data_IF_735654001936
#
_entry.id   IF_735654001936
#
_cell.length_a   1.000
_cell.length_b   1.000
_cell.length_c   1.000
_cell.angle_alpha   90.00
_cell.angle_beta   90.00
_cell.angle_gamma   90.00
#
_symmetry.space_group_name_H-M   'P 1'
#
loop_
_entity.id
_entity.type
_entity.pdbx_description
1 polymer ?
#
# COMPACT_ATOMS: atom_id res chain seq x y z
N UNK A 1 23.36 -8.30 11.06
CA UNK A 1 24.57 -8.12 10.06
C UNK A 1 24.10 -8.79 8.52
N UNK A 2 22.58 -9.37 8.69
CA UNK A 2 22.11 -10.20 7.95
C UNK A 2 20.65 -9.66 6.60
N UNK A 3 20.64 -8.23 6.57
CA UNK A 3 19.34 -8.02 5.91
C UNK A 3 19.69 -7.38 4.32
N UNK A 4 20.90 -7.49 4.19
CA UNK A 4 21.12 -6.81 2.50
C UNK A 4 21.85 -7.61 1.71
N UNK A 5 21.11 -8.68 1.22
CA UNK A 5 21.55 -9.54 -0.23
C UNK A 5 20.59 -9.73 -0.77
N UNK A 6 19.79 -8.43 -1.06
CA UNK A 6 18.70 -8.94 -2.36
C UNK A 6 19.76 -9.42 -3.28
N UNK A 7 18.93 -10.76 -3.90
CA UNK A 7 19.75 -11.43 -5.09
C UNK A 7 19.77 -10.66 -6.22
N UNK A 8 21.14 -10.53 -7.04
CA UNK A 8 21.39 -9.97 -8.02
C UNK A 8 20.09 -9.55 -9.00
N UNK A 9 19.11 -10.79 -9.42
CA UNK A 9 18.16 -10.97 -9.95
C UNK A 9 17.27 -10.22 -9.51
N UNK A 10 16.62 -9.90 -8.35
CA UNK A 10 15.98 -9.40 -7.29
C UNK A 10 15.80 -7.52 -7.58
N UNK A 11 17.06 -7.61 -7.75
CA UNK A 11 17.70 -5.62 -8.18
C UNK A 11 17.46 -5.42 -9.35
N UNK A 12 17.60 -6.36 -10.50
CA UNK A 12 17.59 -6.52 -11.81
C UNK A 12 15.70 -6.26 -11.86
N UNK A 13 15.01 -6.82 -11.09
CA UNK A 13 13.10 -7.50 -11.44
C UNK A 13 12.95 -5.92 -11.16
N UNK A 14 13.16 -5.67 -9.67
CA UNK A 14 12.97 -4.04 -9.23
C UNK A 14 13.16 -3.13 -10.16
N UNK A 15 14.34 -2.73 -10.91
CA UNK A 15 14.99 -1.78 -11.50
C UNK A 15 14.08 -1.83 -12.90
N UNK A 16 13.55 -3.04 -12.71
CA UNK A 16 12.78 -3.56 -14.40
C UNK A 16 11.25 -3.05 -14.47
N UNK A 17 11.17 -3.27 -13.04
CA UNK A 17 9.28 -2.69 -12.47
C UNK A 17 9.33 -1.02 -12.36
N UNK A 18 10.61 -0.85 -12.19
CA UNK A 18 10.46 0.81 -12.06
C UNK A 18 10.85 1.60 -13.43
N UNK A 19 11.14 0.29 -14.36
CA UNK A 19 11.79 1.54 -15.84
C UNK A 19 10.19 1.99 -16.49
N UNK A 20 10.88 3.85 -16.76
CA UNK A 20 10.01 4.37 -17.85
C UNK A 20 9.77 3.36 -18.71
N UNK A 21 8.37 3.27 -19.56
CA UNK A 21 8.12 2.18 -20.85
C UNK A 21 8.77 3.25 -21.85
N UNK A 22 8.60 4.27 -21.88
CA UNK A 22 8.63 5.35 -22.71
C UNK A 22 9.52 6.67 -22.25
N UNK A 23 9.70 7.52 -23.11
CA UNK A 23 10.36 9.38 -22.83
C UNK A 23 8.86 9.69 -22.64
N UNK A 24 9.21 10.72 -21.31
CA UNK A 24 8.73 11.51 -20.74
C UNK A 24 9.19 13.19 -21.32
N UNK A 25 8.77 13.79 -21.81
CA UNK A 25 8.88 15.52 -21.50
C UNK A 25 8.32 15.88 -23.27
N UNK A 26 9.07 17.00 -23.69
CA UNK A 26 8.86 17.73 -24.99
C UNK A 26 10.19 17.95 -25.87
N UNK A 27 10.52 17.36 -26.92
CA UNK A 27 11.85 17.51 -27.52
C UNK A 27 11.52 17.88 -28.69
N UNK A 28 12.28 19.09 -28.45
CA UNK A 28 12.30 20.12 -29.87
C UNK A 28 10.83 20.37 -30.42
N UNK A 29 10.26 21.12 -29.04
CA UNK A 29 8.62 21.62 -29.33
C UNK A 29 7.67 20.21 -29.87
N UNK A 30 8.20 19.06 -29.36
CA UNK A 30 7.26 17.54 -30.10
C UNK A 30 7.05 17.04 -28.91
N UNK A 31 6.07 16.78 -28.46
CA UNK A 31 5.46 15.80 -27.51
C UNK A 31 6.04 14.28 -27.88
N UNK A 32 6.63 14.04 -26.86
CA UNK A 32 7.44 12.68 -26.10
C UNK A 32 6.40 11.78 -26.14
N UNK A 33 6.45 10.16 -26.17
CA UNK A 33 5.10 9.13 -26.23
C UNK A 33 4.11 9.44 -24.72
N UNK A 34 5.25 10.42 -23.59
CA UNK A 34 4.49 10.83 -22.26
C UNK A 34 3.63 9.72 -21.80
N UNK A 35 3.43 8.78 -21.75
CA UNK A 35 1.97 7.47 -20.74
C UNK A 35 1.65 7.94 -19.62
N UNK A 36 0.87 8.25 -19.56
CA UNK A 36 0.36 8.87 -18.06
C UNK A 36 0.87 8.13 -16.50
N UNK A 37 1.35 6.84 -16.90
CA UNK A 37 1.91 6.13 -16.33
C UNK A 37 3.54 6.44 -15.76
N UNK A 38 4.37 6.45 -17.11
CA UNK A 38 5.60 7.57 -16.81
C UNK A 38 5.86 8.87 -16.53
N UNK A 39 5.03 9.25 -16.71
CA UNK A 39 4.26 10.91 -16.34
C UNK A 39 4.61 10.58 -14.47
N UNK A 40 3.20 9.99 -14.05
CA UNK A 40 3.13 10.02 -12.51
C UNK A 40 4.38 9.34 -12.24
N UNK A 41 5.26 8.36 -12.75
CA UNK A 41 6.63 8.14 -12.15
C UNK A 41 7.27 9.44 -11.91
N UNK A 42 7.85 9.91 -12.83
CA UNK A 42 8.60 11.51 -13.19
C UNK A 42 8.21 12.24 -12.16
N UNK A 43 7.20 12.58 -11.65
CA UNK A 43 6.59 13.53 -11.12
C UNK A 43 6.96 12.90 -9.64
N UNK A 44 6.94 11.75 -9.33
CA UNK A 44 6.80 11.08 -8.05
C UNK A 44 8.28 11.37 -7.47
N UNK A 45 9.15 11.22 -8.72
CA UNK A 45 10.83 11.14 -8.28
C UNK A 45 11.24 12.57 -8.39
N UNK A 46 10.38 13.43 -9.18
CA UNK A 46 10.74 14.82 -8.88
C UNK A 46 10.11 15.52 -7.52
N UNK A 47 9.04 15.10 -7.08
CA UNK A 47 8.23 15.63 -5.81
C UNK A 47 9.31 15.26 -4.30
N UNK A 48 10.06 14.05 -4.28
CA UNK A 48 11.10 14.02 -3.63
C UNK A 48 12.19 14.58 -3.52
N UNK A 49 12.65 15.15 -4.29
CA UNK A 49 14.05 15.97 -4.59
C UNK A 49 13.56 17.13 -3.57
N UNK A 50 13.99 17.78 -3.16
CA UNK A 50 14.10 19.50 -2.49
C UNK A 50 14.74 20.37 -3.56
N UNK A 51 13.36 21.65 -3.57
CA UNK A 51 13.81 22.50 -4.42
C UNK A 51 14.94 23.14 -4.93
N UNK A 52 16.24 23.15 -3.32
CA UNK A 52 17.43 23.40 -3.74
C UNK A 52 17.92 22.74 -4.57
N UNK A 53 17.99 21.50 -4.79
CA UNK A 53 18.54 20.49 -5.55
C UNK A 53 17.73 20.39 -7.45
N UNK A 54 16.82 21.28 -7.53
CA UNK A 54 16.00 21.16 -8.60
C UNK A 54 14.63 20.28 -8.67
N UNK A 55 13.92 19.77 -7.58
CA UNK A 55 12.96 18.81 -6.86
C UNK A 55 11.60 19.62 -7.20
N UNK A 56 10.66 19.15 -7.17
CA UNK A 56 9.46 19.66 -7.61
C UNK A 56 8.68 19.66 -6.48
N UNK A 57 9.12 19.95 -4.98
CA UNK A 57 8.55 20.02 -3.54
C UNK A 57 7.64 21.38 -3.82
N UNK A 58 6.63 21.18 -3.91
CA UNK A 58 5.53 22.43 -3.81
C UNK A 58 4.79 22.70 -5.25
N UNK A 59 5.13 22.36 -6.33
CA UNK A 59 4.72 22.58 -7.74
C UNK A 59 3.55 21.42 -7.63
N UNK A 60 2.28 22.15 -7.87
CA UNK A 60 1.41 20.95 -8.01
C UNK A 60 1.02 20.85 -9.72
N UNK A 61 1.10 19.57 -9.84
CA UNK A 61 1.44 19.16 -11.80
C UNK A 61 -0.17 18.69 -11.75
N UNK A 62 -0.58 19.12 -13.18
CA UNK A 62 -1.78 18.71 -13.33
C UNK A 62 -2.23 16.92 -13.17
N UNK A 63 -3.35 16.76 -13.28
CA UNK A 63 -3.38 15.09 -13.68
C UNK A 63 -2.76 14.81 -15.40
N UNK A 64 -2.04 13.69 -15.10
CA UNK A 64 -1.03 13.35 -15.89
C UNK A 64 -2.05 12.65 -17.81
N UNK A 65 -1.75 13.06 -18.63
CA UNK A 65 -2.58 12.36 -20.20
C UNK A 65 -1.44 11.59 -20.93
N UNK A 66 -1.91 10.85 -21.63
CA UNK A 66 -1.07 10.00 -22.63
C UNK A 66 -1.18 11.29 -23.87
N UNK A 67 0.02 10.82 -24.14
CA UNK A 67 0.71 11.55 -25.70
C UNK A 67 0.66 13.01 -25.15
N UNK A 68 0.46 13.94 -23.77
CA UNK A 68 0.84 15.38 -23.36
C UNK A 68 0.97 15.40 -22.26
N UNK A 69 2.58 15.95 -22.16
CA UNK A 69 3.22 16.66 -20.88
C UNK A 69 2.97 18.48 -20.59
N UNK A 70 2.07 18.09 -19.67
CA UNK A 70 2.14 19.66 -18.78
C UNK A 70 3.16 20.10 -19.32
N UNK A 71 3.46 22.04 -19.33
CA UNK A 71 4.26 23.01 -19.50
C UNK A 71 4.96 22.70 -17.96
N UNK A 72 3.93 22.27 -16.58
CA UNK A 72 4.75 22.85 -15.15
C UNK A 72 5.69 21.62 -15.33
N UNK A 73 5.47 20.18 -15.97
CA UNK A 73 6.45 18.91 -15.87
C UNK A 73 7.41 19.07 -16.75
N UNK A 74 7.37 20.04 -17.88
CA UNK A 74 8.33 19.93 -18.58
C UNK A 74 9.55 21.15 -17.91
N UNK A 75 8.86 21.89 -17.20
CA UNK A 75 9.93 22.88 -16.73
C UNK A 75 10.40 22.68 -15.58
N UNK A 76 9.79 21.30 -14.84
CA UNK A 76 10.43 20.91 -13.77
C UNK A 76 11.11 19.85 -13.88
N UNK A 77 11.61 19.16 -14.82
CA UNK A 77 12.26 18.53 -15.49
C UNK A 77 13.59 19.14 -16.00
N UNK A 78 13.57 20.20 -16.95
CA UNK A 78 14.34 21.44 -17.30
C UNK A 78 15.05 21.66 -15.71
N UNK A 79 14.20 21.76 -15.01
CA UNK A 79 15.16 22.63 -13.71
C UNK A 79 15.86 21.43 -12.90
N UNK A 80 15.43 20.23 -12.93
CA UNK A 80 16.14 19.56 -12.27
C UNK A 80 17.75 19.22 -13.38
N UNK A 81 17.25 18.91 -14.71
CA UNK A 81 18.91 18.50 -15.20
C UNK A 81 19.45 19.85 -15.17
N UNK A 82 19.71 21.30 -15.27
CA UNK A 82 19.96 21.88 -14.84
C UNK A 82 20.74 22.03 -13.74
N UNK A 83 19.82 21.69 -12.65
CA UNK A 83 20.28 22.00 -11.17
C UNK A 83 21.59 20.82 -11.06
N UNK A 84 21.82 19.21 -11.81
CA UNK A 84 22.59 18.49 -11.82
C UNK A 84 23.57 18.18 -12.60
N UNK A 85 23.85 19.57 -13.64
CA UNK A 85 24.79 19.47 -14.94
C UNK A 85 24.72 18.57 -15.75
N UNK A 86 23.01 17.90 -16.29
CA UNK A 86 22.66 17.44 -17.24
C UNK A 86 22.55 18.31 -18.26
N UNK A 87 22.22 17.65 -19.74
CA UNK A 87 21.55 18.46 -20.96
C UNK A 87 20.24 18.90 -20.72
N UNK A 88 19.56 20.12 -20.35
CA UNK A 88 18.55 20.39 -20.26
C UNK A 88 17.62 20.57 -21.29
N UNK A 89 17.28 19.44 -21.93
CA UNK A 89 16.37 19.07 -22.40
C UNK A 89 14.77 18.85 -22.33
N UNK A 90 14.48 19.22 -21.42
CA UNK A 90 13.67 18.17 -20.74
C UNK A 90 12.61 17.41 -20.90
N UNK A 91 13.74 16.69 -21.34
CA UNK A 91 13.10 15.06 -21.77
C UNK A 91 13.59 13.85 -20.72
N UNK A 92 12.91 12.70 -20.33
CA UNK A 92 13.19 12.00 -19.37
C UNK A 92 13.14 10.61 -20.15
N UNK A 93 14.15 10.30 -20.98
CA UNK A 93 14.66 9.12 -21.65
C UNK A 93 14.58 7.98 -20.75
N UNK A 94 14.03 6.79 -20.80
CA UNK A 94 13.83 4.85 -20.60
C UNK A 94 15.76 5.05 -20.08
N UNK A 95 15.99 4.18 -19.39
CA UNK A 95 17.31 4.19 -18.63
C UNK A 95 18.54 5.24 -19.21
N UNK A 96 18.22 6.56 -19.17
CA UNK A 96 18.54 7.73 -19.65
C UNK A 96 19.29 8.45 -18.39
N UNK A 97 20.67 9.57 -18.59
CA UNK A 97 21.07 10.51 -17.68
C UNK A 97 20.26 10.71 -16.52
N UNK A 98 19.07 11.51 -16.77
CA UNK A 98 17.77 12.33 -16.20
C UNK A 98 17.09 11.24 -15.16
N UNK A 99 16.72 10.16 -15.93
CA UNK A 99 16.33 9.21 -14.81
C UNK A 99 17.12 8.27 -14.11
N UNK A 100 18.46 8.26 -14.48
CA UNK A 100 19.84 7.82 -13.38
C UNK A 100 19.68 8.57 -12.22
N UNK A 101 19.50 10.11 -12.94
CA UNK A 101 19.80 11.15 -11.51
C UNK A 101 18.74 11.53 -10.47
N UNK A 102 17.55 11.17 -11.45
CA UNK A 102 16.16 10.94 -10.60
C UNK A 102 15.97 10.23 -9.66
N UNK A 103 16.42 8.31 -9.76
CA UNK A 103 16.58 7.85 -8.79
C UNK A 103 17.80 7.82 -8.06
N UNK A 104 18.68 8.54 -8.32
CA UNK A 104 19.90 8.41 -7.24
C UNK A 104 19.12 9.31 -6.06
N UNK A 105 18.18 10.13 -6.27
CA UNK A 105 18.02 10.93 -5.46
C UNK A 105 18.58 12.14 -4.76
N UNK A 106 18.18 12.40 -3.60
CA UNK A 106 19.26 13.79 -2.79
C UNK A 106 20.67 13.72 -2.24
N UNK A 107 20.19 12.05 -2.39
CA UNK A 107 21.85 11.77 -1.76
C UNK A 107 23.11 10.98 -2.36
N UNK A 108 22.69 10.99 -3.56
CA UNK A 108 23.51 9.74 -4.13
C UNK A 108 24.74 10.91 -5.25
N UNK A 109 24.72 12.10 -4.81
CA UNK A 109 26.29 12.03 -5.04
C UNK A 109 27.37 11.43 -4.16
N UNK A 110 27.87 10.99 -4.87
CA UNK A 110 29.73 10.53 -5.16
C UNK A 110 30.51 11.09 -4.35
N UNK A 111 29.99 11.51 -2.88
CA UNK A 111 31.35 12.67 -2.44
C UNK A 111 32.07 10.97 -1.62
N UNK A 112 33.08 10.89 -1.88
CA UNK A 112 34.27 9.94 -1.41
C UNK A 112 34.70 10.91 0.10
N UNK A 113 34.16 10.83 1.63
CA UNK A 113 34.64 11.36 2.21
C UNK A 113 33.84 11.78 3.72
N UNK A 114 34.53 11.04 4.74
CA UNK A 114 34.36 11.85 6.22
C UNK A 114 32.94 10.94 6.80
N UNK A 115 33.30 10.54 7.61
CA UNK A 115 32.86 9.74 9.14
C UNK A 115 32.68 10.49 9.96
N UNK A 116 31.44 11.27 10.09
CA UNK A 116 31.00 11.75 11.26
C UNK A 116 29.35 11.92 11.70
N UNK A 117 28.79 12.35 10.09
CA UNK A 117 27.28 12.44 9.88
C UNK A 117 26.25 12.05 10.58
N UNK A 118 26.27 10.59 10.43
CA UNK A 118 25.46 9.69 10.90
C UNK A 118 24.79 9.65 11.79
N UNK A 119 25.07 10.34 13.34
CA UNK A 119 24.80 10.77 14.65
C UNK A 119 23.67 11.67 14.72
N UNK A 120 23.61 12.80 13.82
CA UNK A 120 22.96 14.03 13.95
C UNK A 120 21.33 14.15 13.01
N UNK A 121 21.38 12.60 11.84
CA UNK A 121 20.12 12.89 11.45
C UNK A 121 19.14 12.08 11.92
N UNK A 122 19.81 10.74 12.96
CA UNK A 122 18.94 9.69 13.73
C UNK A 122 18.64 10.54 14.99
N UNK A 123 19.42 11.27 15.77
CA UNK A 123 18.51 12.44 16.98
C UNK A 123 17.39 13.83 15.87
N UNK A 124 17.67 13.86 15.13
CA UNK A 124 16.60 14.81 13.92
C UNK A 124 15.37 13.94 14.01
N UNK A 125 15.45 12.49 13.50
CA UNK A 125 14.18 11.77 13.15
C UNK A 125 13.50 11.47 14.31
N UNK A 126 14.17 11.21 15.78
CA UNK A 126 13.54 10.58 16.89
C UNK A 126 12.76 12.31 17.28
N UNK A 127 13.32 13.43 17.39
CA UNK A 127 12.86 14.72 17.93
C UNK A 127 11.64 15.08 16.46
N UNK A 128 11.34 14.78 15.46
CA UNK A 128 10.48 15.32 14.48
C UNK A 128 9.52 13.84 14.41
N UNK A 129 9.74 12.79 15.51
CA UNK A 129 8.49 11.72 15.87
C UNK A 129 7.80 12.18 16.94
N UNK A 130 8.85 13.01 17.96
CA UNK A 130 8.49 13.24 19.13
C UNK A 130 7.21 14.63 19.09
N UNK A 131 7.57 15.68 17.92
CA UNK A 131 7.33 16.62 17.16
C UNK A 131 5.36 16.35 16.92
N UNK A 132 5.71 15.33 16.47
CA UNK A 132 4.47 14.80 16.14
C UNK A 132 3.44 14.13 16.71
N UNK A 133 4.10 13.37 17.63
CA UNK A 133 3.15 12.84 18.64
C UNK A 133 2.44 13.60 19.55
N UNK A 134 3.49 15.12 20.11
CA UNK A 134 3.35 16.09 20.52
C UNK A 134 1.54 16.91 19.80
N UNK A 135 1.56 16.91 18.61
CA UNK A 135 0.84 17.21 17.75
C UNK A 135 -0.40 16.52 17.78
N UNK A 136 -0.38 15.50 17.31
CA UNK A 136 -1.58 14.54 17.74
C UNK A 136 -1.86 14.21 19.14
N UNK A 137 -1.44 14.30 20.11
CA UNK A 137 -1.94 14.48 21.69
C UNK A 137 -2.51 15.99 21.99
N UNK A 138 -1.89 17.21 21.12
CA UNK A 138 -2.89 18.08 21.40
C UNK A 138 -4.06 18.55 20.60
N UNK A 139 -4.11 17.83 19.47
CA UNK A 139 -5.71 18.05 18.63
C UNK A 139 -6.63 16.87 19.29
N UNK A 140 -5.67 15.69 20.31
CA UNK A 140 -6.87 14.82 20.55
C UNK A 140 -7.52 15.67 22.53
N UNK A 141 -6.78 16.22 23.11
CA UNK A 141 -6.98 16.73 23.89
C UNK A 141 -7.95 17.67 23.27
N UNK A 142 -7.83 18.63 22.63
CA UNK A 142 -8.93 20.32 22.15
C UNK A 142 -10.11 19.37 21.71
N UNK A 143 -10.12 17.92 20.13
CA UNK A 143 -11.30 17.96 19.72
C UNK A 143 -12.15 16.57 20.63
N UNK A 144 -11.41 15.73 21.78
CA UNK A 144 -12.63 15.20 22.28
C UNK A 144 -12.59 15.39 24.26
N UNK A 145 -11.96 16.44 24.58
CA UNK A 145 -11.83 16.65 26.02
C UNK A 145 -13.18 16.51 26.93
N UNK A 146 -14.37 16.50 26.13
CA UNK A 146 -16.08 15.63 26.85
C UNK A 146 -15.47 14.92 27.24
N UNK A 147 -15.11 14.00 26.83
CA UNK A 147 -15.24 12.11 26.82
C UNK A 147 -13.90 11.63 27.62
N UNK A 148 -13.15 12.23 27.98
CA UNK A 148 -11.58 12.41 28.99
C UNK A 148 -12.10 12.44 30.30
N UNK A 149 -11.96 11.55 31.07
CA UNK A 149 -12.39 12.37 32.89
C UNK A 149 -10.89 13.42 33.04
N UNK A 150 -11.69 14.51 34.15
CA UNK A 150 -10.90 15.63 34.65
C UNK A 150 -9.25 14.93 34.93
N UNK A 151 -8.72 13.59 35.26
CA UNK A 151 -7.98 12.90 35.73
C UNK A 151 -7.38 13.08 34.74
N UNK A 152 -7.65 11.95 33.25
CA UNK A 152 -7.00 11.87 32.55
C UNK A 152 -6.65 12.45 31.69
N UNK A 153 -7.45 14.21 31.31
CA UNK A 153 -7.02 15.58 30.87
C UNK A 153 -6.06 16.23 31.50
N UNK A 154 -5.78 16.03 32.97
CA UNK A 154 -4.68 16.24 33.46
C UNK A 154 -3.30 15.58 33.09
N UNK A 155 -3.75 14.26 33.20
CA UNK A 155 -2.29 13.52 33.06
C UNK A 155 -1.52 13.71 31.33
N UNK A 156 -2.60 13.77 30.79
CA UNK A 156 -2.05 14.19 29.22
C UNK A 156 -1.57 15.85 29.06
N UNK A 157 -2.46 16.56 29.74
CA UNK A 157 -1.69 18.00 29.55
C UNK A 157 -0.21 17.74 30.03
N UNK A 158 -0.24 17.36 31.15
CA UNK A 158 1.32 17.24 31.71
C UNK A 158 2.33 15.93 31.21
N UNK A 159 1.79 15.20 30.53
CA UNK A 159 2.72 14.63 29.45
C UNK A 159 2.72 15.11 28.39
N UNK A 160 2.06 16.08 27.73
CA UNK A 160 2.53 17.13 26.78
C UNK A 160 3.51 18.60 26.85
N UNK A 161 3.42 18.16 28.18
CA UNK A 161 4.28 19.93 28.85
C UNK A 161 5.40 19.46 28.92
N UNK A 162 6.01 17.98 29.46
CA UNK A 162 6.96 17.30 29.16
C UNK A 162 7.87 16.66 27.85
N UNK A 163 6.84 16.50 27.40
CA UNK A 163 7.30 16.12 25.64
C UNK A 163 7.81 17.54 25.06
N UNK A 164 6.96 19.06 25.26
CA UNK A 164 7.74 19.91 24.55
C UNK A 164 8.87 20.36 25.66
N UNK A 165 8.91 20.67 26.81
CA UNK A 165 10.09 20.54 27.87
C UNK A 165 10.89 19.68 27.00
N UNK A 166 10.87 18.25 26.66
CA UNK A 166 12.17 17.68 26.31
C UNK A 166 12.25 18.26 24.66
N UNK A 167 11.72 18.53 23.78
CA UNK A 167 11.92 18.85 22.54
C UNK A 167 12.51 20.17 22.51
N UNK A 168 12.13 21.31 23.74
CA UNK A 168 13.07 22.01 23.70
C UNK A 168 14.77 22.19 24.36
N UNK A 169 14.88 20.87 25.46
CA UNK A 169 16.30 20.53 25.36
C UNK A 169 17.05 20.23 24.89
N UNK A 170 16.64 19.85 23.58
CA UNK A 170 17.39 19.28 22.28
C UNK A 170 18.66 20.16 21.63
N UNK A 171 17.88 21.66 21.95
CA UNK A 171 18.21 22.76 20.91
C UNK A 171 17.80 22.64 19.24
N UNK A 172 17.49 21.78 19.57
CA UNK A 172 16.76 21.21 17.82
C UNK A 172 15.43 21.64 17.59
N UNK A 173 15.11 22.37 16.47
CA UNK A 173 13.93 23.21 16.20
C UNK A 173 13.62 22.46 15.45
N UNK A 174 12.24 21.78 15.77
CA UNK A 174 11.42 20.69 15.24
C UNK A 174 10.92 21.47 13.46
N UNK A 175 10.97 20.67 12.37
CA UNK A 175 10.71 21.03 11.15
C UNK A 175 9.08 20.93 11.31
N UNK A 176 8.15 22.29 10.99
CA UNK A 176 7.04 22.35 10.44
C UNK A 176 6.38 21.56 9.44
N UNK A 177 5.94 20.50 9.42
CA UNK A 177 4.89 19.94 8.37
C UNK A 177 3.47 19.42 9.29
N UNK A 178 2.55 19.17 9.27
CA UNK A 178 1.03 18.58 9.60
C UNK A 178 0.84 17.40 8.25
N UNK A 179 0.68 16.36 9.14
CA UNK A 179 -0.05 15.15 7.96
C UNK A 179 -1.72 14.92 8.11
N UNK A 180 -1.80 14.68 6.80
CA UNK A 180 -3.26 14.58 6.53
C UNK A 180 -3.68 13.24 7.07
N UNK A 181 -4.22 12.49 7.91
CA UNK A 181 -4.77 11.27 7.73
C UNK A 181 -6.35 10.91 7.48
N UNK A 182 -6.27 10.63 6.52
CA UNK A 182 -7.82 9.92 5.91
C UNK A 182 -7.35 8.31 6.55
N UNK A 183 -8.57 7.89 7.15
CA UNK A 183 -8.84 6.65 7.52
C UNK A 183 -8.30 5.87 9.16
N UNK A 184 -9.72 6.83 10.14
CA UNK A 184 -8.97 7.44 11.66
C UNK A 184 -9.36 6.50 12.70
N UNK A 185 -10.34 5.48 12.65
CA UNK A 185 -10.71 4.55 13.86
C UNK A 185 -9.90 3.30 13.80
N UNK A 186 -9.93 2.42 12.94
CA UNK A 186 -8.76 1.27 13.10
C UNK A 186 -7.26 1.60 13.67
N UNK A 187 -7.10 2.66 13.30
CA UNK A 187 -5.26 3.06 13.56
C UNK A 187 -5.09 4.02 14.75
N UNK A 188 -6.55 5.15 15.33
CA UNK A 188 -6.60 5.24 16.10
C UNK A 188 -6.73 4.54 18.02
N UNK A 189 -7.52 3.52 17.48
CA UNK A 189 -7.14 2.23 18.60
C UNK A 189 -6.22 1.55 19.05
N UNK A 190 -5.14 1.02 17.66
CA UNK A 190 -4.03 0.67 17.59
C UNK A 190 -2.80 1.76 18.47
N UNK A 191 -3.39 2.59 18.51
CA UNK A 191 -2.54 3.62 18.34
C UNK A 191 -2.49 4.17 20.38
N UNK A 192 -3.56 4.43 20.68
CA UNK A 192 -3.95 4.71 21.49
C UNK A 192 -3.76 3.28 22.77
N UNK A 193 -3.68 1.70 22.53
CA UNK A 193 -3.30 0.99 23.00
C UNK A 193 -1.43 0.97 22.85
N UNK A 194 -0.79 1.19 22.04
CA UNK A 194 0.60 1.76 22.01
C UNK A 194 0.73 1.91 23.17
N UNK A 195 0.52 3.78 22.85
CA UNK A 195 0.51 4.49 23.85
C UNK A 195 0.50 3.95 25.42
N UNK A 196 -0.58 3.57 25.78
CA UNK A 196 -0.93 2.73 27.45
C UNK A 196 -0.32 1.82 27.72
N UNK A 197 0.68 1.35 26.88
CA UNK A 197 1.44 0.09 26.91
C UNK A 197 2.74 0.50 27.22
N UNK A 198 3.10 1.97 25.94
CA UNK A 198 4.41 2.38 26.54
C UNK A 198 4.43 3.20 27.87
N UNK A 199 3.24 3.74 28.51
CA UNK A 199 2.92 4.62 29.48
C UNK A 199 3.07 3.67 30.63
N UNK A 200 2.58 2.14 30.61
CA UNK A 200 2.67 1.64 31.84
C UNK A 200 4.04 1.35 31.68
N UNK A 201 4.39 0.43 30.71
CA UNK A 201 5.92 0.43 30.95
C UNK A 201 6.84 1.42 31.43
N UNK A 202 6.72 2.20 31.18
CA UNK A 202 7.30 3.94 31.86
C UNK A 202 6.91 3.88 33.39
N UNK A 203 6.12 3.19 34.03
CA UNK A 203 5.49 3.36 35.24
C UNK A 203 6.35 2.40 35.74
N UNK A 204 6.09 1.09 35.31
CA UNK A 204 7.12 -0.13 35.74
C UNK A 204 8.41 0.52 35.58
N UNK A 205 8.66 0.68 35.28
CA UNK A 205 10.60 0.71 34.92
C UNK A 205 11.12 2.05 35.66
N UNK A 206 10.59 2.94 36.24
CA UNK A 206 10.42 4.17 37.06
C UNK A 206 10.39 3.55 38.68
N UNK A 207 10.29 2.30 39.36
CA UNK A 207 10.52 2.01 39.98
C UNK A 207 11.81 0.91 40.33
N UNK A 208 12.99 1.46 41.23
CA UNK A 208 14.71 1.25 40.92
C UNK A 208 14.32 -0.33 41.33
N UNK A 209 13.82 -1.19 41.75
CA UNK A 209 13.68 -2.60 42.32
C UNK A 209 13.22 -3.13 40.51
N UNK A 210 12.34 -2.67 39.91
CA UNK A 210 12.23 -3.41 38.46
C UNK A 210 13.42 -3.34 37.73
N UNK A 211 14.08 -1.90 37.54
CA UNK A 211 15.26 -1.95 36.83
C UNK A 211 16.40 -3.11 37.11
N UNK A 212 16.29 -3.55 38.12
CA UNK A 212 17.42 -4.74 38.28
C UNK A 212 17.10 -5.74 37.88
N UNK A 213 15.88 -5.98 37.89
CA UNK A 213 14.75 -7.49 37.32
C UNK A 213 14.81 -7.19 36.02
N UNK A 214 15.04 -6.19 35.11
CA UNK A 214 14.56 -5.63 34.08
C UNK A 214 15.93 -6.20 33.20
N UNK A 215 17.16 -5.74 33.54
CA UNK A 215 18.54 -6.13 33.08
C UNK A 215 18.45 -7.56 32.31
N UNK A 216 17.95 -8.66 34.00
CA UNK A 216 18.07 -9.99 33.77
C UNK A 216 16.99 -10.67 32.65
N UNK A 217 16.06 -9.80 32.83
CA UNK A 217 14.85 -10.21 31.91
C UNK A 217 14.64 -9.94 30.87
N UNK A 218 15.47 -8.48 29.88
CA UNK A 218 15.35 -8.10 28.49
C UNK A 218 16.23 -8.71 27.92
N UNK A 219 17.02 -9.83 28.10
CA UNK A 219 17.49 -10.89 27.25
C UNK A 219 16.34 -12.23 27.13
N UNK A 220 15.33 -12.56 28.03
CA UNK A 220 14.26 -13.00 27.65
C UNK A 220 13.14 -12.67 26.87
N UNK A 221 12.74 -11.39 27.24
CA UNK A 221 11.54 -10.82 26.73
C UNK A 221 11.98 -10.65 24.97
N UNK A 222 13.44 -10.22 24.57
CA UNK A 222 13.60 -9.76 23.15
C UNK A 222 13.09 -11.33 22.47
N UNK A 223 13.54 -12.38 23.22
CA UNK A 223 13.29 -13.78 22.03
C UNK A 223 11.83 -13.75 22.00
N UNK A 224 10.67 -13.74 23.25
CA UNK A 224 9.85 -13.47 23.76
C UNK A 224 9.12 -12.55 22.63
N UNK A 225 9.19 -11.41 22.23
CA UNK A 225 8.52 -10.64 21.13
C UNK A 225 9.33 -11.15 19.91
N UNK A 226 10.05 -11.46 19.62
CA UNK A 226 10.59 -12.31 18.18
C UNK A 226 9.92 -13.23 18.21
N UNK A 227 9.37 -14.38 19.35
CA UNK A 227 8.64 -15.76 19.17
C UNK A 227 7.19 -15.03 18.92
N UNK A 228 6.63 -14.50 19.40
CA UNK A 228 5.15 -13.47 19.16
C UNK A 228 5.17 -13.47 17.77
N UNK A 229 5.92 -12.39 17.34
CA UNK A 229 6.04 -12.01 15.84
C UNK A 229 5.72 -12.85 15.05
N UNK A 230 6.84 -14.14 15.05
CA UNK A 230 7.12 -15.32 14.35
C UNK A 230 5.73 -15.97 14.29
N UNK A 231 4.55 -15.54 15.26
CA UNK A 231 3.42 -16.84 15.76
C UNK A 231 2.39 -15.73 15.06
N UNK A 232 2.72 -14.52 15.01
CA UNK A 232 1.51 -13.54 14.36
C UNK A 232 1.59 -13.75 12.95
N UNK A 233 3.18 -14.33 12.34
CA UNK A 233 3.16 -14.24 10.98
C UNK A 233 3.34 -15.54 10.80
N UNK A 234 2.70 -16.87 11.08
CA UNK A 234 2.39 -17.86 10.61
C UNK A 234 0.49 -17.92 10.83
N UNK A 235 0.04 -17.21 11.85
CA UNK A 235 -1.73 -17.00 11.78
C UNK A 235 -2.29 -16.16 10.64
N UNK A 236 -0.71 -15.22 10.31
CA UNK A 236 -1.66 -14.13 8.97
C UNK A 236 -1.50 -15.18 7.63
N UNK A 237 -0.07 -16.22 7.93
CA UNK A 237 -0.28 -17.11 6.51
C UNK A 237 -1.09 -18.07 6.70
N UNK A 238 -1.86 -18.83 8.26
CA UNK A 238 -2.42 -19.72 8.05
C UNK A 238 -4.06 -18.50 7.22
N UNK A 239 -4.25 -18.06 7.89
CA UNK A 239 -5.38 -17.21 7.67
C UNK A 239 -5.40 -16.66 5.73
N UNK A 240 -4.21 -16.46 5.14
CA UNK A 240 -4.43 -16.37 4.10
C UNK A 240 -4.62 -18.36 3.07
N UNK A 241 -4.14 -18.82 4.12
CA UNK A 241 -4.15 -20.20 3.48
C UNK A 241 -5.96 -20.88 3.30
N UNK A 242 -6.42 -20.36 4.54
CA UNK A 242 -7.61 -20.80 4.81
C UNK A 242 -8.39 -19.96 4.00
N UNK A 243 -8.24 -18.54 3.41
CA UNK A 243 -9.07 -17.64 2.35
C UNK A 243 -8.89 -18.16 1.16
N UNK A 244 -8.03 -19.10 0.98
CA UNK A 244 -7.17 -19.49 -0.51
C UNK A 244 -7.95 -21.04 -0.65
N UNK A 245 -8.25 -21.80 0.12
CA UNK A 245 -8.88 -22.94 0.58
C UNK A 245 -10.27 -22.67 0.48
N UNK A 246 -11.15 -21.56 0.87
CA UNK A 246 -12.51 -21.43 0.44
C UNK A 246 -12.68 -20.76 -0.59
N UNK A 247 -11.90 -20.20 -1.30
CA UNK A 247 -12.00 -20.03 -2.59
C UNK A 247 -12.15 -21.05 -3.29
N UNK A 248 -10.85 -21.76 -3.57
CA UNK A 248 -11.43 -23.43 -4.28
C UNK A 248 -12.05 -23.93 -4.21
N UNK A 249 -12.67 -24.41 -2.54
CA UNK A 249 -13.83 -24.74 -2.40
C UNK A 249 -15.31 -24.32 -2.97
N UNK A 250 -15.13 -23.10 -3.29
CA UNK A 250 -16.03 -22.21 -3.74
C UNK A 250 -16.29 -22.61 -5.09
N UNK A 251 -15.08 -22.14 -5.92
CA UNK A 251 -14.79 -22.87 -7.23
C UNK A 251 -14.95 -24.44 -7.54
N UNK A 252 -14.63 -25.19 -6.65
CA UNK A 252 -15.55 -27.19 -7.17
C UNK A 252 -16.78 -26.76 -6.91
N UNK A 253 -17.28 -26.06 -5.97
CA UNK A 253 -19.01 -26.27 -5.96
C UNK A 253 -19.78 -25.69 -6.52
N UNK A 254 -19.40 -24.43 -7.27
CA UNK A 254 -19.54 -23.70 -8.41
C UNK A 254 -19.55 -24.52 -9.51
N UNK A 255 -17.87 -25.32 -9.59
CA UNK A 255 -18.51 -25.94 -11.04
C UNK A 255 -19.20 -27.36 -11.17
N UNK A 256 -19.47 -28.22 -10.07
CA UNK A 256 -20.36 -29.37 -9.82
C UNK A 256 -21.53 -28.75 -9.71
N UNK A 257 -22.09 -27.66 -9.47
CA UNK A 257 -23.32 -26.96 -9.76
C UNK A 257 -23.79 -26.60 -11.48
N UNK A 258 -22.93 -25.95 -12.05
CA UNK A 258 -22.87 -26.18 -12.72
C UNK A 258 -22.76 -27.39 -14.12
N UNK A 259 -22.20 -28.23 -13.88
CA UNK A 259 -22.06 -29.71 -14.27
C UNK A 259 -23.33 -30.15 -13.94
N UNK A 260 -24.30 -30.36 -13.23
CA UNK A 260 -25.71 -30.52 -13.26
C UNK A 260 -26.28 -29.84 -14.52
N UNK A 261 -26.21 -28.76 -14.05
CA UNK A 261 -27.27 -27.71 -14.80
C UNK A 261 -26.99 -28.07 -16.64
N UNK A 262 -25.61 -28.43 -16.92
CA UNK A 262 -24.78 -28.84 -18.49
C UNK A 262 -25.44 -29.93 -18.45
N UNK A 263 -25.77 -30.72 -17.48
CA UNK A 263 -26.70 -31.91 -18.11
C UNK A 263 -28.19 -31.71 -18.87
N UNK A 264 -28.66 -30.53 -18.71
CA UNK A 264 -30.01 -30.22 -19.48
C UNK A 264 -29.52 -29.54 -20.99
N UNK A 265 -28.58 -30.01 -21.73
CA UNK A 265 -28.17 -29.42 -23.26
C UNK A 265 -26.94 -28.30 -23.17
N UNK A 266 -26.13 -27.72 -22.59
CA UNK A 266 -25.25 -27.32 -22.68
C UNK A 266 -23.17 -27.53 -22.47
N UNK A 267 -23.39 -29.15 -23.08
CA UNK A 267 -22.37 -29.65 -22.79
C UNK A 267 -21.16 -29.18 -23.16
N UNK A 268 -20.81 -28.76 -24.04
CA UNK A 268 -19.53 -28.07 -24.78
C UNK A 268 -18.87 -26.77 -24.40
N UNK A 269 -20.00 -25.64 -24.11
CA UNK A 269 -19.25 -24.23 -23.33
C UNK A 269 -18.81 -24.89 -22.16
N UNK A 270 -19.83 -25.27 -21.23
CA UNK A 270 -19.36 -25.90 -19.77
C UNK A 270 -18.10 -26.63 -19.66
N UNK A 271 -17.65 -27.72 -20.37
CA UNK A 271 -16.27 -27.93 -20.88
C UNK A 271 -15.38 -27.33 -20.70
N UNK A 272 -15.24 -26.06 -21.67
CA UNK A 272 -14.89 -24.91 -21.96
C UNK A 272 -14.75 -23.95 -20.91
N UNK A 273 -15.58 -23.85 -19.86
CA UNK A 273 -15.61 -22.94 -18.97
C UNK A 273 -14.88 -24.01 -17.84
N UNK A 274 -14.81 -24.91 -17.92
CA UNK A 274 -14.28 -25.84 -16.43
C UNK A 274 -12.67 -26.08 -16.89
N UNK A 275 -12.11 -26.24 -18.07
CA UNK A 275 -10.83 -25.92 -18.44
C UNK A 275 -10.60 -25.03 -18.26
N UNK A 276 -10.92 -23.86 -18.66
CA UNK A 276 -10.60 -22.48 -17.92
C UNK A 276 -10.49 -21.55 -16.41
N UNK A 277 -11.84 -22.49 -15.64
CA UNK A 277 -11.26 -21.92 -14.51
C UNK A 277 -10.32 -22.50 -13.42
N UNK A 278 -10.14 -24.55 -14.09
CA UNK A 278 -9.49 -25.13 -13.65
C UNK A 278 -7.81 -24.73 -14.18
N UNK A 279 -7.59 -24.05 -15.24
CA UNK A 279 -6.38 -23.28 -15.19
C UNK A 279 -6.07 -22.27 -14.42
N UNK A 280 -7.01 -21.47 -14.05
CA UNK A 280 -7.09 -19.89 -13.66
C UNK A 280 -6.76 -20.60 -12.22
N UNK A 281 -7.45 -21.50 -11.45
CA UNK A 281 -6.75 -21.84 -10.58
C UNK A 281 -5.71 -22.04 -10.12
N UNK A 282 -4.70 -23.39 -11.45
CA UNK A 282 -3.77 -23.56 -11.09
C UNK A 282 -2.86 -22.67 -11.46
N UNK A 283 -2.99 -21.53 -12.39
CA UNK A 283 -2.45 -20.24 -12.07
C UNK A 283 -2.07 -19.54 -11.14
N UNK A 284 -3.25 -19.56 -10.56
CA UNK A 284 -3.43 -19.06 -9.12
C UNK A 284 -1.76 -19.24 -7.77
N UNK A 285 -2.73 -20.76 -7.77
CA UNK A 285 -1.62 -21.68 -7.00
C UNK A 285 0.12 -21.50 -7.20
N UNK A 286 0.20 -21.66 -8.38
CA UNK A 286 1.81 -21.41 -8.99
C UNK A 286 2.45 -20.21 -8.66
N UNK A 287 1.65 -18.95 -9.16
CA UNK A 287 1.72 -17.84 -9.48
C UNK A 287 0.88 -16.87 -8.76
N UNK A 288 0.96 -16.75 -7.30
CA UNK A 288 0.38 -15.62 -6.58
C UNK A 288 -0.11 -14.26 -6.77
N UNK A 289 1.46 -13.91 -7.75
CA UNK A 289 1.42 -12.39 -8.36
C UNK A 289 0.11 -12.02 -9.85
N UNK A 290 -0.27 -13.28 -9.71
CA UNK A 290 -1.06 -13.31 -11.61
C UNK A 290 -2.40 -13.22 -11.13
N UNK A 291 -2.67 -13.04 -9.68
CA UNK A 291 -4.20 -13.34 -9.38
C UNK A 291 -5.08 -12.69 -10.17
N UNK A 292 -4.99 -11.36 -10.32
CA UNK A 292 -5.59 -10.52 -10.58
C UNK A 292 -5.96 -10.59 -12.42
N UNK A 293 -5.21 -10.84 -13.24
CA UNK A 293 -5.43 -11.54 -14.38
C UNK A 293 -5.90 -13.20 -14.43
N UNK A 294 -5.91 -13.90 -13.52
CA UNK A 294 -6.64 -15.33 -13.46
C UNK A 294 -7.92 -15.07 -13.30
N UNK A 295 -8.20 -14.08 -12.34
CA UNK A 295 -9.84 -13.85 -11.53
C UNK A 295 -10.32 -12.73 -13.23
N UNK A 296 -9.53 -11.94 -13.57
CA UNK A 296 -10.41 -11.48 -14.90
C UNK A 296 -10.90 -12.37 -16.22
N UNK A 297 -9.70 -13.24 -16.45
CA UNK A 297 -10.06 -14.39 -17.40
C UNK A 297 -11.41 -15.19 -16.90
N UNK A 298 -11.40 -15.80 -15.04
CA UNK A 298 -12.49 -16.45 -15.22
C UNK A 298 -13.73 -15.91 -15.29
N UNK A 299 -14.07 -14.49 -14.64
CA UNK A 299 -15.14 -13.64 -14.80
C UNK A 299 -15.87 -13.49 -16.25
N UNK A 300 -14.34 -13.54 -17.68
CA UNK A 300 -14.84 -13.35 -18.78
C UNK A 300 -15.64 -14.94 -19.50
N UNK A 301 -15.04 -15.74 -18.56
CA UNK A 301 -15.60 -17.04 -19.46
C UNK A 301 -16.44 -17.21 -18.47
N UNK A 302 -16.68 -17.28 -17.16
CA UNK A 302 -18.00 -17.06 -16.34
C UNK A 302 -19.41 -16.24 -16.90
N UNK A 303 -18.96 -15.09 -17.66
CA UNK A 303 -20.01 -14.05 -18.24
C UNK A 303 -20.45 -14.74 -19.56
N UNK A 304 -19.29 -15.12 -20.37
CA UNK A 304 -19.52 -16.15 -21.83
C UNK A 304 -20.37 -17.56 -20.96
N UNK A 305 -19.94 -18.10 -20.40
CA UNK A 305 -21.30 -19.28 -20.09
C UNK A 305 -22.59 -18.80 -19.79
N UNK A 306 -22.33 -17.65 -18.73
CA UNK A 306 -23.50 -17.00 -18.44
C UNK A 306 -24.70 -16.98 -19.55
N UNK A 307 -23.96 -16.17 -20.58
CA UNK A 307 -25.00 -16.17 -21.98
C UNK A 307 -25.03 -16.93 -22.49
N UNK A 308 -24.51 -18.07 -22.45
CA UNK A 308 -24.84 -19.56 -23.07
C UNK A 308 -26.50 -19.57 -22.72
N UNK A 309 -26.30 -19.48 -21.38
CA UNK A 309 -27.70 -20.00 -20.81
C UNK A 309 -28.98 -19.14 -20.97
N UNK A 310 -28.59 -18.07 -21.86
CA UNK A 310 -29.97 -17.91 -22.52
C UNK A 310 -31.20 -17.02 -21.59
N UNK A 311 -31.91 -16.50 -21.76
CA UNK A 311 -32.94 -15.26 -20.79
C UNK A 311 -32.63 -15.46 -19.86
N UNK A 312 -32.61 -17.43 -19.12
CA UNK A 312 -32.58 -17.29 -17.49
C UNK A 312 -31.35 -17.58 -16.78
N UNK A 313 -30.28 -16.65 -17.39
CA UNK A 313 -29.36 -16.11 -16.82
C UNK A 313 -29.54 -14.31 -16.49
N UNK A 314 -30.14 -13.87 -17.14
CA UNK A 314 -30.22 -12.31 -17.45
C UNK A 314 -30.17 -11.19 -15.76
N UNK A 315 -30.93 -12.15 -14.64
CA UNK A 315 -31.19 -11.71 -13.77
C UNK A 315 -29.60 -12.10 -12.94
N UNK A 316 -28.94 -12.86 -12.55
CA UNK A 316 -27.30 -13.35 -11.93
C UNK A 316 -26.34 -11.91 -13.19
N UNK A 317 -26.78 -11.87 -14.20
CA UNK A 317 -25.76 -11.57 -15.21
C UNK A 317 -25.94 -9.76 -14.59
N UNK A 318 -27.09 -9.11 -14.07
CA UNK A 318 -27.07 -7.78 -13.87
C UNK A 318 -26.61 -7.50 -12.35
N UNK A 319 -26.86 -8.44 -11.49
CA UNK A 319 -26.04 -8.48 -10.29
C UNK A 319 -25.06 -8.71 -10.34
N UNK A 320 -24.06 -9.73 -10.62
CA UNK A 320 -22.78 -10.01 -10.87
C UNK A 320 -21.90 -8.51 -11.69
N UNK A 321 -22.49 -8.13 -12.80
CA UNK A 321 -22.13 -6.49 -13.39
C UNK A 321 -22.41 -5.48 -12.34
N UNK A 322 -23.29 -5.02 -11.60
CA UNK A 322 -23.49 -4.06 -10.99
C UNK A 322 -22.39 -4.21 -9.97
N UNK A 323 -22.52 -5.06 -8.69
CA UNK A 323 -21.39 -5.22 -7.95
C UNK A 323 -19.89 -5.16 -8.25
N UNK A 324 -19.71 -5.72 -9.71
CA UNK A 324 -18.44 -5.25 -10.35
C UNK A 324 -18.31 -4.18 -10.48
N UNK A 325 -19.09 -2.87 -11.10
CA UNK A 325 -18.79 -1.62 -11.39
C UNK A 325 -18.52 -0.41 -9.77
N UNK A 326 -19.10 -1.26 -8.40
CA UNK A 326 -19.17 -1.25 -7.71
C UNK A 326 -18.16 -1.90 -6.74
N UNK A 327 -16.82 -2.10 -7.35
CA UNK A 327 -15.84 -2.79 -6.92
C UNK A 327 -16.27 -3.50 -5.39
N UNK A 328 -17.09 -3.91 -5.29
CA UNK A 328 -17.30 -4.99 -4.28
C UNK A 328 -16.45 -6.00 -4.31
N UNK A 329 -16.49 -7.07 -2.91
CA UNK A 329 -15.42 -8.24 -3.36
C UNK A 329 -16.20 -9.04 -4.17
N UNK A 330 -15.80 -10.06 -4.57
CA UNK A 330 -15.76 -11.25 -5.40
C UNK A 330 -16.90 -12.33 -4.39
N UNK A 331 -16.53 -12.43 -3.17
CA UNK A 331 -17.33 -12.96 -2.34
C UNK A 331 -18.73 -12.30 -1.55
N UNK A 332 -18.89 -10.89 -2.09
CA UNK A 332 -19.76 -10.31 -1.66
C UNK A 332 -20.61 -11.07 -2.45
N UNK A 333 -20.10 -10.11 -3.86
CA UNK A 333 -21.29 -10.65 -5.11
C UNK A 333 -21.60 -12.18 -5.19
N UNK A 334 -20.64 -13.17 -4.63
CA UNK A 334 -21.13 -14.37 -4.60
C UNK A 334 -22.07 -14.78 -3.72
N UNK A 335 -21.86 -14.05 -2.55
CA UNK A 335 -23.41 -14.46 -1.51
C UNK A 335 -24.34 -13.23 -1.56
N UNK A 336 -24.23 -12.29 -2.42
CA UNK A 336 -25.41 -11.73 -2.79
C UNK A 336 -26.33 -12.23 -4.23
N UNK A 337 -26.12 -12.72 -5.07
CA UNK A 337 -25.98 -13.55 -5.98
C UNK A 337 -27.13 -15.17 -5.04
N UNK A 338 -26.34 -15.91 -4.13
CA UNK A 338 -26.58 -17.06 -3.33
C UNK A 338 -27.86 -16.42 -2.76
N UNK A 339 -27.78 -15.55 -1.89
CA UNK A 339 -28.58 -14.86 -0.99
C UNK A 339 -30.31 -13.88 -1.45
N UNK A 340 -29.93 -13.23 -2.40
CA UNK A 340 -31.07 -13.00 -2.95
C UNK A 340 -31.56 -13.55 -4.33
N UNK A 341 -31.15 -14.62 -4.82
CA UNK A 341 -31.42 -15.83 -5.61
C UNK A 341 -32.68 -17.41 -4.79
N UNK A 342 -32.21 -17.35 -3.82
CA UNK A 342 -33.19 -18.86 -3.27
C UNK A 342 -34.55 -18.86 -3.91
N UNK A 343 -35.09 -18.41 -3.77
CA UNK A 343 -36.62 -17.81 -4.50
C UNK A 343 -36.46 -17.88 -5.71
N UNK A 344 -35.78 -17.09 -6.65
CA UNK A 344 -35.75 -17.28 -8.06
C UNK A 344 -35.03 -18.02 -8.83
N UNK A 345 -33.88 -19.13 -8.35
CA UNK A 345 -33.37 -20.10 -8.74
C UNK A 345 -34.18 -21.54 -8.34
N UNK A 346 -35.37 -21.38 -6.98
CA UNK A 346 -36.02 -22.40 -6.66
C UNK A 346 -37.46 -22.40 -8.18
N UNK A 347 -37.51 -21.34 -8.20
CA UNK A 347 -38.72 -21.18 -9.37
C UNK A 347 -38.54 -21.36 -11.03
N UNK A 348 -37.29 -20.87 -10.75
CA UNK A 348 -36.35 -21.71 -12.61
C UNK A 348 -36.32 -23.23 -12.10
N UNK A 349 -35.74 -23.86 -11.53
CA UNK A 349 -35.99 -25.18 -11.19
C UNK A 349 -36.91 -26.24 -11.01
N UNK A 350 -38.46 -25.39 -11.08
CA UNK A 350 -39.81 -26.23 -10.53
C UNK A 350 -40.52 -26.28 -11.90
N UNK A 351 -39.70 -25.37 -13.24
CA UNK A 351 -41.08 -25.74 -14.22
C UNK A 351 -40.29 -26.18 -15.76
#
# INVERSE_FOLDING_TARGET
>A
MELERKSRSERKAIDAADALIAAVGIRRGVQCKNWAADQLQVISLLTRIPAERGGASGIRFKQPRDGVCDSSLFEAIQRFQQANGLGSDGVVDPGGPTLRALRRGPGGGSSSGGDAKGRDEKVQEVVDQLATLAGVLTLLVNRKGNLLSDAQLIQARGLLANLERLIGQTGVKPRPKPLPVQNSTVALGLIVVVIALIAALLVLMADPAWRKAAETMSHGIAEGIDETVRKLGLLVQQARQEATQIMIDGIVELNRTAHKIANQGCRNSFEDLERKATKAVRDLAQRPALAPQAIQAFMEALMEFMRCMGPNAAPLLRILRSGWRSGETLIDLFFKAIGGGSSAIFRVLKG
#
